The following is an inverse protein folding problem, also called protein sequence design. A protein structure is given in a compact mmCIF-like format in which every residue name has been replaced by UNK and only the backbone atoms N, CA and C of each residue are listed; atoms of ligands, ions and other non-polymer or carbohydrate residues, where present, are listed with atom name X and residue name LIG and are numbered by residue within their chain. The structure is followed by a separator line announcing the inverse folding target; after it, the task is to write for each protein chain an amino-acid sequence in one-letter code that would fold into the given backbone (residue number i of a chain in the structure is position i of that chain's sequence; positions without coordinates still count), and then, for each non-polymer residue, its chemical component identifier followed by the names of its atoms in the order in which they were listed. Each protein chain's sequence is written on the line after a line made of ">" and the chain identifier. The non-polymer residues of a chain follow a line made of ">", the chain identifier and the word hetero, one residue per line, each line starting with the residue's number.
data_IF_602574208960
#
_entry.id   IF_602574208960
#
_cell.length_a   1.000
_cell.length_b   1.000
_cell.length_c   1.000
_cell.angle_alpha   90.00
_cell.angle_beta   90.00
_cell.angle_gamma   90.00
#
_symmetry.space_group_name_H-M   'P 1'
#
loop_
_entity.id
_entity.type
_entity.pdbx_description
1 polymer ?
#
# COMPACT_ATOMS: atom_id res chain seq x y z
N UNK A 1 -9.71 -6.67 -11.62
CA UNK A 1 -8.08 -6.77 -11.26
C UNK A 1 -8.28 -8.23 -10.14
N UNK A 2 -8.97 -7.38 -9.02
CA UNK A 2 -8.83 -8.53 -7.52
C UNK A 2 -9.90 -9.97 -8.32
N UNK A 3 -11.05 -9.75 -8.59
CA UNK A 3 -11.44 -11.31 -9.27
C UNK A 3 -10.54 -12.30 -9.88
N UNK A 4 -9.48 -11.19 -10.91
CA UNK A 4 -8.95 -11.86 -11.93
C UNK A 4 -7.67 -12.40 -11.24
N UNK A 5 -7.42 -12.43 -10.11
CA UNK A 5 -6.21 -13.20 -9.73
C UNK A 5 -5.25 -12.19 -9.63
N UNK A 6 -5.09 -10.94 -9.70
CA UNK A 6 -3.90 -9.90 -10.10
C UNK A 6 -3.26 -9.46 -8.53
N UNK A 7 -1.99 -9.40 -8.36
CA UNK A 7 -1.04 -8.58 -7.62
C UNK A 7 -1.47 -7.20 -7.89
N UNK A 8 -1.92 -6.26 -6.65
CA UNK A 8 -1.71 -5.09 -6.67
C UNK A 8 -1.03 -4.66 -5.58
N UNK A 9 -0.09 -3.51 -5.57
CA UNK A 9 0.37 -2.93 -4.83
C UNK A 9 -0.45 -1.22 -4.59
N UNK A 10 -1.03 -0.95 -3.16
CA UNK A 10 -1.56 0.36 -3.24
C UNK A 10 -0.53 1.50 -3.39
N UNK A 11 -0.32 2.61 -3.72
CA UNK A 11 0.29 3.70 -3.68
C UNK A 11 -0.12 4.64 -2.57
N UNK A 12 -1.67 5.03 -1.88
CA UNK A 12 -2.11 5.62 -1.06
C UNK A 12 -3.08 5.07 -0.52
N UNK A 13 -3.51 5.77 0.17
CA UNK A 13 -4.95 5.81 1.44
C UNK A 13 -6.04 5.88 0.35
N UNK A 14 -6.29 6.22 -0.62
CA UNK A 14 -7.45 6.51 -1.59
C UNK A 14 -7.81 5.24 -2.21
N UNK A 15 -6.71 4.64 -3.22
CA UNK A 15 -6.89 3.48 -3.82
C UNK A 15 -7.12 2.17 -2.37
N UNK A 16 -6.88 2.22 -1.15
CA UNK A 16 -7.02 0.92 -0.24
C UNK A 16 -8.36 1.52 0.04
N UNK A 17 -9.01 2.92 0.32
CA UNK A 17 -10.54 2.99 0.46
C UNK A 17 -11.42 1.99 -0.57
N UNK A 18 -10.74 2.71 -2.37
CA UNK A 18 -11.70 1.77 -3.47
C UNK A 18 -11.86 0.54 -3.27
N UNK A 19 -10.40 -0.21 -2.74
CA UNK A 19 -10.41 -1.53 -2.74
C UNK A 19 -11.00 -2.13 -1.75
N UNK A 20 -11.23 -1.68 -0.49
CA UNK A 20 -12.26 -1.92 0.34
C UNK A 20 -13.67 -2.25 0.36
N UNK A 21 -14.28 -0.81 -0.72
CA UNK A 21 -15.17 -0.50 -1.14
C UNK A 21 -16.00 -1.60 -2.00
N UNK A 22 -14.93 -2.06 -2.99
CA UNK A 22 -15.05 -3.39 -4.19
C UNK A 22 -14.93 -4.62 -3.24
N UNK A 23 -14.02 -4.79 -2.68
CA UNK A 23 -14.09 -5.86 -1.76
C UNK A 23 -15.51 -6.19 -0.68
N UNK A 24 -15.90 -5.06 -0.30
CA UNK A 24 -17.65 -5.64 0.19
C UNK A 24 -18.62 -5.70 -0.54
N UNK A 25 -18.47 -5.14 -1.67
CA UNK A 25 -19.49 -5.58 -2.50
C UNK A 25 -19.05 -7.02 -3.64
N UNK A 26 -18.08 -7.75 -3.17
CA UNK A 26 -17.82 -8.75 -3.82
C UNK A 26 -18.29 -10.04 -2.79
N UNK A 27 -18.73 -9.35 -1.72
CA UNK A 27 -18.99 -10.32 -1.01
C UNK A 27 -18.38 -10.75 0.07
N UNK A 28 -18.89 -10.87 1.68
CA UNK A 28 -18.15 -10.25 2.78
C UNK A 28 -17.74 -11.81 3.78
N UNK A 29 -17.47 -12.92 2.45
CA UNK A 29 -16.90 -14.18 3.50
C UNK A 29 -15.09 -14.59 3.79
N UNK A 30 -15.67 -15.14 4.65
CA UNK A 30 -14.12 -14.79 5.58
C UNK A 30 -12.82 -15.70 4.54
N UNK A 31 -13.56 -16.32 3.45
CA UNK A 31 -12.23 -17.27 2.63
C UNK A 31 -12.17 -16.23 1.55
N UNK A 32 -13.24 -15.13 0.96
CA UNK A 32 -13.08 -14.29 0.18
C UNK A 32 -12.12 -13.20 0.52
N UNK A 33 -12.02 -12.58 1.70
CA UNK A 33 -11.18 -12.02 2.70
C UNK A 33 -9.82 -12.14 2.08
N UNK A 34 -9.47 -13.73 3.23
CA UNK A 34 -8.66 -14.23 3.13
C UNK A 34 -7.81 -14.13 1.41
N UNK A 35 -8.69 -14.17 0.44
CA UNK A 35 -8.22 -14.78 -1.21
C UNK A 35 -7.50 -13.51 -1.32
N UNK A 36 -8.60 -12.56 -1.42
CA UNK A 36 -8.14 -10.97 -1.87
C UNK A 36 -6.87 -10.63 -0.88
N UNK A 37 -7.11 -10.45 0.26
CA UNK A 37 -5.90 -10.19 1.39
C UNK A 37 -4.17 -10.88 0.89
N UNK A 38 -3.87 -11.90 0.75
CA UNK A 38 -3.24 -12.18 -0.30
C UNK A 38 -2.63 -11.93 -1.72
N UNK A 39 -3.57 -10.61 -2.18
CA UNK A 39 -3.26 -10.22 -3.32
C UNK A 39 -3.61 -8.49 -3.43
N UNK A 40 -2.78 -8.11 -2.02
CA UNK A 40 -3.10 -6.28 -1.89
C UNK A 40 -1.95 -6.16 -1.50
N UNK A 41 -0.89 -5.53 -1.76
CA UNK A 41 0.42 -5.28 -0.92
C UNK A 41 0.44 -3.36 -0.92
N UNK A 42 1.12 -2.70 -0.01
CA UNK A 42 1.37 -1.65 -0.06
C UNK A 42 2.79 -1.08 -0.98
N UNK A 43 2.61 0.15 -1.24
CA UNK A 43 3.77 0.33 -1.48
C UNK A 43 4.30 1.42 -0.80
N UNK A 44 5.34 1.00 -0.07
CA UNK A 44 6.36 1.94 0.51
C UNK A 44 7.28 2.37 0.14
N UNK A 45 7.32 3.57 0.59
CA UNK A 45 9.05 4.63 0.17
C UNK A 45 9.11 4.85 1.64
N UNK A 46 10.93 3.89 2.23
CA UNK A 46 11.19 3.83 3.22
C UNK A 46 11.77 5.31 3.14
N UNK A 47 11.54 6.43 4.59
CA UNK A 47 12.25 7.13 5.04
C UNK A 47 13.71 6.66 5.63
N UNK A 48 14.90 6.34 4.83
CA UNK A 48 16.47 5.94 4.72
C UNK A 48 16.97 7.28 5.71
N UNK A 49 17.21 7.02 6.54
CA UNK A 49 18.04 8.52 7.14
C UNK A 49 19.26 8.46 7.26
N UNK A 50 19.73 9.55 6.24
CA UNK A 50 21.36 10.46 6.19
C UNK A 50 22.79 8.87 5.88
N UNK A 51 22.12 7.83 5.87
CA UNK A 51 23.59 7.24 5.67
C UNK A 51 23.49 6.80 4.35
N UNK A 52 25.11 6.56 3.79
CA UNK A 52 25.60 6.09 2.55
C UNK A 52 24.32 4.87 1.33
N UNK A 53 23.27 6.08 0.95
CA UNK A 53 22.47 5.70 0.03
C UNK A 53 22.20 6.98 -0.46
N UNK A 54 23.40 7.84 -0.69
CA UNK A 54 22.67 9.33 -0.87
C UNK A 54 22.96 9.37 -2.82
N UNK A 55 22.48 8.55 -3.32
CA UNK A 55 21.98 8.74 -4.95
C UNK A 55 20.41 8.93 -5.48
N UNK A 56 19.76 8.74 -3.81
CA UNK A 56 18.20 8.43 -5.04
C UNK A 56 16.92 9.33 -3.07
N UNK A 57 18.13 9.26 -1.73
CA UNK A 57 16.97 9.62 -0.56
C UNK A 57 17.27 11.66 -0.58
N UNK A 58 16.79 12.10 -1.38
CA UNK A 58 16.03 13.46 -1.06
C UNK A 58 14.88 13.58 0.00
N UNK A 59 15.58 14.49 1.02
CA UNK A 59 14.74 14.61 2.30
C UNK A 59 13.42 15.27 2.09
N UNK A 60 13.21 15.74 0.86
CA UNK A 60 11.92 17.02 0.61
C UNK A 60 10.88 16.22 -0.25
N UNK A 61 11.43 14.90 -1.13
CA UNK A 61 10.50 14.37 -2.06
C UNK A 61 9.10 14.24 -1.76
N UNK A 62 8.09 15.49 -1.65
CA UNK A 62 6.65 15.14 -2.17
C UNK A 62 6.68 13.83 -2.96
N UNK A 63 6.54 12.37 -2.82
CA UNK A 63 7.00 11.36 -3.71
C UNK A 63 5.33 11.47 -4.31
N UNK A 64 5.02 11.20 -5.85
CA UNK A 64 3.85 11.05 -6.34
C UNK A 64 3.54 9.83 -5.66
N UNK A 65 4.03 8.36 -6.05
CA UNK A 65 3.79 7.03 -5.58
C UNK A 65 4.17 6.80 -3.87
N UNK A 66 3.40 6.26 -3.48
CA UNK A 66 3.86 5.24 -2.43
C UNK A 66 3.72 6.12 -1.09
N UNK A 67 3.22 4.86 -0.09
CA UNK A 67 3.28 5.84 0.92
C UNK A 67 4.68 6.30 2.26
N UNK A 68 4.88 6.99 2.26
CA UNK A 68 6.21 7.24 3.30
C UNK A 68 6.14 6.51 4.30
N UNK A 69 7.65 5.70 4.70
CA UNK A 69 7.52 4.88 5.91
C UNK A 69 7.88 6.23 7.38
N UNK A 70 7.12 6.37 8.26
CA UNK A 70 7.24 7.55 8.88
C UNK A 70 6.52 7.15 10.64
N UNK A 71 7.02 7.57 11.65
CA UNK A 71 6.35 6.83 13.08
C UNK A 71 4.88 7.16 12.90
N UNK A 72 4.60 8.12 12.15
CA UNK A 72 3.11 8.31 11.65
C UNK A 72 2.11 6.81 11.18
N UNK A 73 2.91 7.17 9.93
CA UNK A 73 2.39 5.78 9.35
C UNK A 73 2.58 4.18 9.32
N UNK A 74 3.56 4.27 10.58
CA UNK A 74 3.98 2.96 10.87
C UNK A 74 3.08 1.57 11.49
N UNK A 75 1.64 2.89 11.99
CA UNK A 75 0.87 1.45 12.60
C UNK A 75 -0.07 1.23 11.94
N UNK A 76 0.00 2.02 10.71
CA UNK A 76 -1.19 1.82 9.48
C UNK A 76 -0.95 0.44 8.53
N UNK A 77 0.54 0.58 8.45
CA UNK A 77 1.19 -0.78 7.32
C UNK A 77 1.72 -1.77 7.54
#
# INVERSE_FOLDING_TARGET
>A
MLLAGVHMNLDNEDENRKVNEISAKLGDSEQTKKKHATQIGWRVNPVVGGGTINATSKPSVTFKFGLAHTTETNPRL
#
